data_IF_277537016325
#
_entry.id   IF_277537016325
#
_cell.length_a   1.000
_cell.length_b   1.000
_cell.length_c   1.000
_cell.angle_alpha   90.00
_cell.angle_beta   90.00
_cell.angle_gamma   90.00
#
_symmetry.space_group_name_H-M   'P 1'
#
loop_
_entity.id
_entity.type
_entity.pdbx_description
1 polymer ?
#
# COMPACT_ATOMS: atom_id res chain seq x y z
N UNK A 1 -49.23 26.52 -11.51
CA UNK A 1 -48.10 26.22 -11.74
C UNK A 1 -47.42 25.95 -10.30
N UNK A 2 -47.38 24.95 -9.58
CA UNK A 2 -47.33 25.18 -7.94
C UNK A 2 -45.84 25.18 -7.70
N UNK A 3 -45.41 26.22 -6.88
CA UNK A 3 -44.24 26.48 -6.38
C UNK A 3 -43.88 25.54 -4.82
N UNK A 4 -43.15 24.49 -5.25
CA UNK A 4 -42.84 23.50 -4.26
C UNK A 4 -42.24 22.03 -5.44
N UNK A 5 -42.53 21.77 -6.50
CA UNK A 5 -42.15 20.66 -7.42
C UNK A 5 -40.84 21.05 -7.36
N UNK A 6 -40.08 22.37 -7.46
CA UNK A 6 -38.58 22.37 -7.70
C UNK A 6 -38.06 22.51 -6.64
N UNK A 7 -38.09 23.00 -5.36
CA UNK A 7 -37.73 22.16 -4.38
C UNK A 7 -37.41 21.10 -3.88
N UNK A 8 -38.11 20.02 -4.01
CA UNK A 8 -38.66 19.21 -3.29
C UNK A 8 -37.58 18.32 -5.06
N UNK A 9 -37.45 18.71 -5.56
CA UNK A 9 -36.69 17.67 -6.95
C UNK A 9 -34.84 18.42 -6.36
N UNK A 10 -34.96 19.77 -6.25
CA UNK A 10 -33.37 19.60 -5.75
C UNK A 10 -33.48 19.31 -4.41
N UNK A 11 -34.16 19.53 -3.41
CA UNK A 11 -33.63 18.63 -2.16
C UNK A 11 -33.43 17.05 -2.24
N UNK A 12 -33.98 16.69 -3.06
CA UNK A 12 -33.26 14.76 -3.54
C UNK A 12 -32.21 14.87 -4.18
N UNK A 13 -31.99 15.82 -5.12
CA UNK A 13 -30.66 16.30 -5.72
C UNK A 13 -29.54 16.00 -5.19
N UNK A 14 -29.44 17.04 -3.99
CA UNK A 14 -28.83 17.29 -2.99
C UNK A 14 -28.64 16.25 -1.97
N UNK A 15 -29.30 15.46 -1.94
CA UNK A 15 -29.61 14.34 -1.01
C UNK A 15 -28.70 13.08 -1.62
N UNK A 16 -28.71 12.82 -2.81
CA UNK A 16 -28.33 12.01 -3.97
C UNK A 16 -26.96 12.36 -3.95
N UNK A 17 -26.36 13.60 -3.94
CA UNK A 17 -25.14 14.00 -4.19
C UNK A 17 -24.22 13.73 -2.72
N UNK A 18 -24.96 14.31 -1.25
CA UNK A 18 -24.11 13.87 -0.31
C UNK A 18 -24.09 12.24 -0.31
N UNK A 19 -25.17 11.37 -0.60
CA UNK A 19 -25.36 9.85 -0.52
C UNK A 19 -23.87 9.34 -1.18
N UNK A 20 -23.90 10.15 -2.60
CA UNK A 20 -22.45 9.79 -3.79
C UNK A 20 -21.42 9.74 -3.08
N UNK A 21 -21.13 11.45 -2.18
CA UNK A 21 -19.70 11.82 -1.25
C UNK A 21 -19.26 10.64 -0.15
N UNK A 22 -20.37 10.53 0.19
CA UNK A 22 -20.10 9.33 1.21
C UNK A 22 -19.41 7.95 0.87
N UNK A 23 -20.36 8.13 -0.19
CA UNK A 23 -19.63 6.40 -0.64
C UNK A 23 -18.13 6.45 -1.48
N UNK A 24 -17.77 7.76 -1.73
CA UNK A 24 -16.67 7.83 -2.52
C UNK A 24 -15.31 8.34 -1.40
N UNK A 25 -15.65 8.83 0.13
CA UNK A 25 -15.08 9.06 0.93
C UNK A 25 -15.04 7.50 2.10
N UNK A 26 -15.93 6.52 2.04
CA UNK A 26 -15.38 5.80 2.52
C UNK A 26 -14.24 4.80 1.80
N UNK A 27 -14.30 4.73 0.14
CA UNK A 27 -13.75 4.22 -0.56
C UNK A 27 -12.60 5.18 -0.19
N UNK A 28 -12.22 6.15 -0.66
CA UNK A 28 -10.93 6.90 -0.38
C UNK A 28 -10.31 6.65 1.01
N UNK A 29 -11.01 6.58 2.15
CA UNK A 29 -10.54 6.19 3.48
C UNK A 29 -9.99 4.46 3.52
N UNK A 30 -11.08 3.36 2.89
CA UNK A 30 -10.30 2.04 2.10
C UNK A 30 -9.09 1.86 1.84
N UNK A 31 -8.89 2.81 0.53
CA UNK A 31 -7.46 2.76 -0.28
C UNK A 31 -6.60 3.00 0.96
N UNK A 32 -6.97 4.38 1.45
CA UNK A 32 -5.47 5.16 2.46
C UNK A 32 -5.14 4.35 3.26
N UNK A 33 -5.97 3.29 3.96
CA UNK A 33 -6.25 2.42 4.95
C UNK A 33 -4.70 1.72 4.55
N UNK A 34 -5.55 0.36 2.77
CA UNK A 34 -4.46 -0.04 2.55
C UNK A 34 -2.74 0.00 2.32
N UNK A 35 -2.79 1.56 1.76
CA UNK A 35 -1.58 2.03 1.78
C UNK A 35 -1.06 2.30 3.05
N UNK A 36 -1.47 2.63 4.04
CA UNK A 36 -0.84 3.05 5.29
C UNK A 36 -0.63 1.95 6.19
N UNK A 37 -1.12 0.51 5.85
CA UNK A 37 -0.59 -0.69 6.39
C UNK A 37 1.03 -0.78 5.38
N UNK A 38 1.25 -0.85 4.14
CA UNK A 38 1.89 -0.97 3.12
C UNK A 38 3.12 -0.17 4.43
N UNK A 39 2.93 0.99 3.32
CA UNK A 39 3.85 2.05 4.14
C UNK A 39 4.73 1.51 5.55
N UNK A 40 3.67 1.58 6.64
CA UNK A 40 4.20 0.98 7.89
C UNK A 40 4.83 -0.35 8.05
N UNK A 41 4.58 -1.14 7.03
CA UNK A 41 5.46 -2.34 7.25
C UNK A 41 6.90 -2.71 6.47
N UNK A 42 6.78 -1.59 5.39
CA UNK A 42 8.23 -1.12 5.36
C UNK A 42 9.16 -0.48 5.75
N UNK A 43 9.10 0.38 6.49
CA UNK A 43 9.51 1.04 7.51
C UNK A 43 10.02 0.67 8.75
N UNK A 44 8.80 -0.55 8.78
CA UNK A 44 9.61 -1.65 10.07
C UNK A 44 10.22 -2.48 9.84
N UNK A 45 10.63 -3.22 8.12
CA UNK A 45 11.23 -3.94 7.79
C UNK A 45 12.70 -3.15 8.03
N UNK A 46 12.95 -1.76 7.35
CA UNK A 46 14.12 -1.00 7.34
C UNK A 46 14.64 -0.87 9.21
N UNK A 47 14.14 -0.57 10.26
CA UNK A 47 13.98 -0.34 11.50
C UNK A 47 14.92 -1.99 11.57
N UNK A 48 14.06 -3.25 11.52
CA UNK A 48 14.46 -4.80 12.27
C UNK A 48 15.78 -4.80 11.23
N UNK A 49 16.20 -4.51 10.10
CA UNK A 49 17.03 -4.60 9.43
C UNK A 49 18.44 -3.53 9.70
N UNK A 50 18.17 -2.49 10.25
CA UNK A 50 19.61 -1.39 10.09
C UNK A 50 20.47 -1.79 11.45
N UNK A 51 20.17 -2.54 12.22
CA UNK A 51 21.10 -3.14 12.70
C UNK A 51 22.43 -3.94 12.23
N UNK A 52 22.47 -4.04 10.75
CA UNK A 52 22.97 -4.92 9.74
C UNK A 52 23.75 -3.94 9.22
N UNK A 53 23.49 -2.83 9.58
CA UNK A 53 24.58 -1.58 9.02
C UNK A 53 25.92 -1.70 9.82
N UNK A 54 26.16 -1.94 11.15
CA UNK A 54 27.27 -2.04 11.94
C UNK A 54 27.67 -3.35 11.76
N UNK A 55 27.16 -4.27 10.77
CA UNK A 55 28.08 -5.45 10.32
C UNK A 55 28.42 -5.29 8.96
N UNK A 56 28.77 -4.12 8.23
CA UNK A 56 29.26 -3.68 7.11
C UNK A 56 27.93 -4.21 6.04
N UNK A 57 26.92 -4.22 6.16
CA UNK A 57 25.92 -3.98 5.19
C UNK A 57 25.06 -2.46 4.87
N UNK A 58 24.90 -2.35 3.52
CA UNK A 58 24.15 -1.21 3.28
C UNK A 58 22.49 -1.43 2.84
N UNK A 59 21.70 -0.77 3.29
CA UNK A 59 20.24 -0.46 2.82
C UNK A 59 20.16 0.29 2.06
N UNK A 60 19.78 0.17 0.53
CA UNK A 60 19.03 1.14 -0.11
C UNK A 60 17.69 0.86 -0.15
N UNK A 61 16.74 1.42 0.08
CA UNK A 61 15.57 1.54 0.34
C UNK A 61 15.03 1.81 -1.16
N UNK A 62 13.81 2.03 -1.72
CA UNK A 62 13.06 2.66 -3.03
C UNK A 62 13.87 2.68 -4.31
N UNK A 63 14.69 1.13 -4.20
CA UNK A 63 15.09 1.06 -5.64
C UNK A 63 14.28 0.98 -6.56
N UNK A 64 15.02 1.94 -7.88
CA UNK A 64 13.59 1.23 -9.37
C UNK A 64 14.11 0.23 -10.09
N UNK A 65 13.81 -0.52 -10.52
CA UNK A 65 14.53 -1.44 -11.68
C UNK A 65 14.48 -1.37 -12.90
N UNK A 66 16.00 -1.90 -13.08
CA UNK A 66 16.83 -1.42 -13.94
C UNK A 66 16.10 -1.83 -15.15
N UNK A 67 16.16 -0.97 -16.44
CA UNK A 67 15.24 -1.33 -17.80
C UNK A 67 13.85 -0.86 -17.59
N UNK A 68 13.00 -0.30 -17.10
CA UNK A 68 11.55 -0.34 -16.33
C UNK A 68 11.33 1.12 -15.66
N UNK A 69 10.47 1.87 -16.20
CA UNK A 69 10.05 2.58 -16.00
C UNK A 69 8.70 2.73 -14.31
N UNK A 70 8.14 1.23 -14.55
CA UNK A 70 7.03 1.45 -13.53
C UNK A 70 7.63 0.14 -12.11
N UNK A 71 8.49 -1.09 -12.59
CA UNK A 71 9.07 -1.37 -11.33
C UNK A 71 9.63 -0.99 -10.20
N UNK A 72 9.74 -1.44 -9.42
CA UNK A 72 10.40 -0.94 -8.07
C UNK A 72 10.88 -2.43 -7.37
N UNK A 73 11.63 -2.05 -6.13
CA UNK A 73 12.14 -2.77 -5.36
C UNK A 73 12.22 -2.33 -3.89
N UNK A 74 11.26 -2.98 -2.85
CA UNK A 74 11.52 -2.08 -1.56
C UNK A 74 12.69 -2.21 -0.83
N UNK A 75 13.59 -2.77 -0.95
CA UNK A 75 14.66 -2.63 -0.55
C UNK A 75 15.66 -3.75 -0.96
N UNK A 76 16.97 -2.99 -1.18
CA UNK A 76 18.05 -4.24 -1.41
C UNK A 76 19.15 -3.73 -0.25
N UNK A 77 19.53 -5.35 0.14
CA UNK A 77 20.62 -5.02 0.88
C UNK A 77 22.01 -5.77 0.62
N UNK A 78 23.29 -5.06 0.72
CA UNK A 78 24.26 -5.25 -0.19
C UNK A 78 25.40 -5.33 1.10
N UNK A 79 26.16 -6.78 1.61
CA UNK A 79 27.23 -6.76 2.32
C UNK A 79 28.03 -7.90 2.34
N UNK A 80 28.52 -8.06 3.55
CA UNK A 80 29.75 -9.27 3.30
C UNK A 80 28.81 -10.86 2.52
N UNK A 81 27.47 -11.30 2.74
CA UNK A 81 26.92 -12.27 2.10
C UNK A 81 26.38 -12.05 1.42
N UNK A 82 26.68 -11.10 0.34
CA UNK A 82 26.45 -11.09 -1.24
C UNK A 82 25.28 -9.65 -1.37
N UNK A 83 23.97 -10.02 -2.40
CA UNK A 83 23.13 -9.05 -2.64
C UNK A 83 21.90 -9.60 -2.29
N UNK A 84 20.49 -9.33 -1.63
CA UNK A 84 19.60 -9.09 -1.14
C UNK A 84 18.55 -8.53 -1.80
N UNK A 85 17.88 -8.52 -2.29
CA UNK A 85 16.39 -8.01 -2.94
C UNK A 85 15.19 -8.42 -1.84
N UNK A 86 14.57 -7.94 -0.87
CA UNK A 86 13.90 -7.58 0.51
C UNK A 86 12.42 -7.24 0.06
N UNK A 87 11.46 -7.50 -0.02
CA UNK A 87 10.39 -6.95 -0.40
C UNK A 87 9.18 -6.93 0.86
N UNK A 88 8.50 -6.70 0.81
CA UNK A 88 7.69 -6.69 2.31
C UNK A 88 6.44 -7.01 1.97
N UNK A 89 5.39 -7.87 2.22
CA UNK A 89 4.12 -8.30 1.85
C UNK A 89 3.43 -8.14 3.19
N UNK A 90 2.59 -7.51 3.84
CA UNK A 90 1.46 -8.15 5.00
C UNK A 90 0.25 -9.19 4.55
N UNK A 91 0.85 -10.01 4.28
CA UNK A 91 -0.30 -11.62 3.72
C UNK A 91 -0.59 -12.19 5.44
N UNK A 92 -1.82 -12.26 5.16
CA UNK A 92 -2.78 -13.08 6.09
C UNK A 92 -2.22 -14.21 6.66
N UNK A 93 -1.61 -14.98 5.41
CA UNK A 93 -1.12 -16.32 5.48
C UNK A 93 0.26 -16.64 4.58
N UNK A 94 1.09 -17.03 4.96
CA UNK A 94 2.13 -17.06 4.32
C UNK A 94 2.36 -18.90 4.41
N UNK A 95 2.75 -19.30 3.18
CA UNK A 95 3.00 -20.90 3.04
C UNK A 95 4.17 -20.71 1.91
N UNK A 96 5.38 -21.40 2.21
CA UNK A 96 6.16 -22.16 1.40
C UNK A 96 6.19 -23.50 0.63
N UNK A 97 5.95 -23.90 -0.69
CA UNK A 97 5.98 -25.08 -1.41
C UNK A 97 6.31 -25.13 -2.42
N UNK A 98 7.27 -25.96 -2.55
CA UNK A 98 8.00 -26.58 -4.26
C UNK A 98 9.12 -25.64 -4.54
N UNK A 99 9.66 -24.12 -3.42
CA UNK A 99 10.02 -23.13 -4.29
C UNK A 99 9.79 -21.85 -4.13
N UNK A 100 8.25 -22.22 -3.87
CA UNK A 100 7.26 -20.51 -4.07
C UNK A 100 6.56 -20.12 -3.35
N UNK A 101 6.42 -18.97 -2.59
CA UNK A 101 5.20 -18.26 -2.02
C UNK A 101 4.15 -18.46 -1.83
N UNK A 102 3.36 -19.17 -1.46
CA UNK A 102 1.71 -18.13 -1.09
C UNK A 102 0.98 -17.56 -0.46
N UNK A 103 -0.07 -16.81 -0.81
CA UNK A 103 -0.80 -16.43 0.40
C UNK A 103 -2.11 -16.85 0.09
N UNK A 104 -2.39 -17.09 1.43
CA UNK A 104 -3.88 -18.08 1.63
C UNK A 104 -4.66 -16.68 1.69
N UNK A 105 -6.03 -16.87 2.20
CA UNK A 105 -7.56 -16.01 1.77
C UNK A 105 -7.43 -15.53 2.75
#
# INVERSE_FOLDING_TARGET
>A
MAAGGSAGAEARRQLALAEAHERAAAEARAAAGRFSVAEVTEKSTARTLAPLAGLGYFLLPDRRWPGTRRAQVDLVVIGPGGVFIVDTKAWAEVAIDGGRVFRGD
#
